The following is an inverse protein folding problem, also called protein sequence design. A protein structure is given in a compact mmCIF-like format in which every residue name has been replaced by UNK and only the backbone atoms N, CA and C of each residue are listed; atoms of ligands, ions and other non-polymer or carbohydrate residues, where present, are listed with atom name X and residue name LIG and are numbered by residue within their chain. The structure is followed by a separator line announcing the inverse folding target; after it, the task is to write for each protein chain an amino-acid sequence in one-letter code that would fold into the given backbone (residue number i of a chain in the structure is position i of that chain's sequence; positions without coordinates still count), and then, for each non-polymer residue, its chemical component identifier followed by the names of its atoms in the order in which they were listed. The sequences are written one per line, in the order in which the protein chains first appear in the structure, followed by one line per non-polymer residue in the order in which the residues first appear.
data_IF_260494379784
#
_entry.id   IF_260494379784
#
_cell.length_a   1.000
_cell.length_b   1.000
_cell.length_c   1.000
_cell.angle_alpha   90.00
_cell.angle_beta   90.00
_cell.angle_gamma   90.00
#
_symmetry.space_group_name_H-M   'P 1'
#
loop_
_entity.id
_entity.type
_entity.pdbx_description
1 polymer ?
#
# COMPACT_ATOMS: atom_id res chain seq x y z
N UNK A 1 -8.67 -20.84 -1.44
CA UNK A 1 -7.48 -20.26 -0.82
C UNK A 1 -6.48 -19.20 -1.12
N UNK A 2 -4.84 -19.15 -0.34
CA UNK A 2 -4.74 -18.16 -1.44
C UNK A 2 -4.27 -17.83 -2.95
N UNK A 3 -4.34 -19.29 -3.41
CA UNK A 3 -4.12 -19.41 -5.14
C UNK A 3 -5.67 -19.31 -5.96
N UNK A 4 -6.25 -19.68 -5.48
CA UNK A 4 -8.01 -19.76 -6.06
C UNK A 4 -8.33 -18.00 -5.49
N UNK A 5 -7.82 -17.21 -4.41
CA UNK A 5 -8.51 -15.67 -4.24
C UNK A 5 -7.43 -15.01 -5.19
N UNK A 6 -6.10 -15.21 -5.83
CA UNK A 6 -5.29 -14.82 -7.32
C UNK A 6 -5.87 -14.87 -8.35
N UNK A 7 -6.44 -16.41 -8.45
CA UNK A 7 -7.30 -16.43 -10.12
C UNK A 7 -8.70 -15.44 -9.91
N UNK A 8 -8.95 -14.61 -9.29
CA UNK A 8 -10.45 -14.50 -8.90
C UNK A 8 -10.23 -12.95 -9.44
N UNK A 9 -8.61 -12.88 -8.18
CA UNK A 9 -8.31 -11.20 -8.68
C UNK A 9 -7.93 -10.93 -9.89
N UNK A 10 -7.24 -11.86 -10.76
CA UNK A 10 -6.82 -11.86 -12.03
C UNK A 10 -7.77 -11.97 -12.81
N UNK A 11 -9.18 -12.10 -12.81
CA UNK A 11 -10.38 -12.40 -13.72
C UNK A 11 -10.71 -10.56 -13.42
N UNK A 12 -10.49 -9.93 -12.12
CA UNK A 12 -10.98 -8.42 -12.12
C UNK A 12 -10.11 -7.89 -13.55
N UNK A 13 -9.31 -8.73 -13.82
CA UNK A 13 -8.14 -7.46 -15.30
C UNK A 13 -7.19 -6.31 -14.35
N UNK A 14 -7.53 -6.41 -13.04
CA UNK A 14 -6.60 -5.00 -12.50
C UNK A 14 -5.56 -4.62 -13.10
N UNK A 15 -4.95 -3.61 -13.44
CA UNK A 15 -3.77 -3.17 -14.14
C UNK A 15 -2.94 -3.27 -12.58
N UNK A 16 -3.19 -2.71 -11.16
CA UNK A 16 -2.18 -2.60 -10.31
C UNK A 16 -3.45 -3.10 -9.50
N UNK A 17 -2.61 -4.15 -8.23
CA UNK A 17 -3.14 -4.95 -7.04
C UNK A 17 -2.38 -3.88 -6.22
N UNK A 18 -3.20 -3.38 -5.20
CA UNK A 18 -2.80 -2.73 -3.69
C UNK A 18 -2.92 -3.36 -2.52
N UNK A 19 -1.84 -4.12 -1.77
CA UNK A 19 -1.85 -4.22 -0.70
C UNK A 19 -2.18 -3.24 0.45
N UNK A 20 -2.92 -3.56 1.48
CA UNK A 20 -3.69 -2.28 2.10
C UNK A 20 -2.89 -2.81 4.05
N UNK A 21 -2.26 -4.04 4.17
CA UNK A 21 -2.29 -4.38 5.09
C UNK A 21 -0.82 -4.81 5.54
N UNK A 22 -0.25 -5.47 4.64
CA UNK A 22 1.09 -6.01 4.15
C UNK A 22 1.36 -7.18 5.11
N UNK A 23 2.50 -6.91 5.94
CA UNK A 23 2.99 -8.58 7.01
C UNK A 23 2.27 -8.65 8.51
N UNK A 24 1.12 -7.68 8.61
CA UNK A 24 0.38 -7.76 9.60
C UNK A 24 -0.64 -9.40 10.02
N UNK A 25 -0.95 -9.56 11.46
CA UNK A 25 -1.43 -10.94 11.75
C UNK A 25 -3.03 -11.09 10.96
N UNK A 26 -2.97 -11.92 10.31
CA UNK A 26 -4.63 -12.37 8.91
C UNK A 26 -4.21 -12.17 7.41
N UNK A 27 -3.06 -11.49 7.50
CA UNK A 27 -2.85 -10.97 6.45
C UNK A 27 -2.88 -12.36 5.10
N UNK A 28 -3.27 -11.76 4.15
CA UNK A 28 -3.48 -12.43 2.81
C UNK A 28 -2.18 -12.05 1.68
N UNK A 29 -0.96 -11.29 2.07
CA UNK A 29 0.29 -11.00 1.31
C UNK A 29 0.66 -12.32 0.48
N UNK A 30 0.57 -13.59 1.15
CA UNK A 30 1.06 -14.69 -0.36
C UNK A 30 -0.05 -14.68 -1.44
N UNK A 31 -0.80 -13.97 -1.63
CA UNK A 31 -1.83 -13.60 -2.80
C UNK A 31 -0.84 -13.55 -3.88
N UNK A 32 -0.36 -12.13 -2.93
CA UNK A 32 0.68 -11.48 -4.28
C UNK A 32 1.92 -12.15 -4.85
N UNK A 33 2.13 -13.29 -3.92
CA UNK A 33 3.00 -13.91 -5.20
C UNK A 33 3.18 -14.64 -6.11
N UNK A 34 1.63 -14.98 -6.43
CA UNK A 34 1.06 -15.17 -7.87
C UNK A 34 0.87 -14.63 -8.87
N UNK A 35 1.20 -13.11 -8.64
CA UNK A 35 1.17 -12.35 -9.73
C UNK A 35 -0.24 -12.19 -10.05
N UNK A 36 -1.37 -11.41 -9.24
CA UNK A 36 -2.69 -11.84 -10.30
C UNK A 36 -2.56 -10.54 -10.92
N UNK A 37 -1.75 -9.29 -10.96
CA UNK A 37 -1.95 -8.28 -11.52
C UNK A 37 -0.21 -7.79 -12.01
N UNK A 38 -0.22 -7.31 -13.04
CA UNK A 38 0.92 -6.75 -13.66
C UNK A 38 1.71 -5.84 -12.62
N UNK A 39 1.15 -5.19 -11.94
CA UNK A 39 1.43 -4.47 -11.12
C UNK A 39 1.17 -4.72 -9.86
N UNK A 40 1.90 -4.76 -8.67
CA UNK A 40 1.65 -4.65 -6.87
C UNK A 40 2.49 -3.84 -6.18
N UNK A 41 1.32 -3.37 -5.49
CA UNK A 41 2.21 -2.22 -4.53
C UNK A 41 1.61 -2.88 -3.07
N UNK A 42 2.07 -2.01 -1.97
CA UNK A 42 1.87 -1.69 -0.44
C UNK A 42 1.78 -0.60 -0.12
N UNK A 43 0.76 -0.64 0.93
CA UNK A 43 0.31 1.41 1.40
C UNK A 43 0.70 1.58 2.83
N UNK A 44 0.15 0.39 3.66
CA UNK A 44 -0.15 0.68 5.00
C UNK A 44 1.14 -0.11 6.01
N UNK A 45 1.75 -0.43 5.37
CA UNK A 45 2.80 -1.32 6.08
C UNK A 45 4.32 -0.31 6.09
N UNK A 46 4.76 -0.50 7.43
CA UNK A 46 5.53 0.96 7.67
C UNK A 46 6.89 0.57 7.43
N UNK A 47 6.95 -0.59 7.00
CA UNK A 47 8.59 -0.97 6.76
C UNK A 47 8.32 -1.52 5.01
N UNK A 48 9.36 -2.09 4.61
CA UNK A 48 9.64 -3.55 3.41
C UNK A 48 9.13 -4.69 3.73
N UNK A 49 8.37 -5.25 2.60
CA UNK A 49 7.64 -6.49 2.87
C UNK A 49 9.12 -7.53 2.95
N UNK A 50 10.08 -7.64 1.80
CA UNK A 50 11.36 -8.25 1.43
C UNK A 50 11.15 -9.06 0.37
N UNK A 51 9.51 -8.75 -0.41
CA UNK A 51 9.05 -9.56 -0.99
C UNK A 51 9.44 -9.25 -2.62
N UNK A 52 9.91 -10.07 -3.39
CA UNK A 52 10.03 -10.05 -4.83
C UNK A 52 8.73 -10.04 -5.97
N UNK A 53 7.93 -10.00 -5.00
CA UNK A 53 6.75 -9.92 -5.72
C UNK A 53 5.94 -8.54 -5.22
N UNK A 54 6.30 -7.76 -4.62
CA UNK A 54 5.92 -6.18 -4.44
C UNK A 54 6.64 -5.34 -5.55
N UNK A 55 5.80 -4.53 -6.19
CA UNK A 55 7.11 -3.79 -6.90
C UNK A 55 6.95 -2.41 -6.15
N UNK A 56 6.03 -1.61 -5.94
CA UNK A 56 6.15 -0.37 -5.05
C UNK A 56 5.56 -0.36 -4.24
N UNK A 57 6.51 0.42 -3.41
CA UNK A 57 5.91 1.13 -1.72
C UNK A 57 5.32 2.80 -1.56
N UNK A 58 3.91 2.62 -1.82
CA UNK A 58 3.40 3.85 -1.45
C UNK A 58 3.98 4.35 -0.51
N UNK A 59 4.58 5.68 -0.43
CA UNK A 59 4.90 6.77 0.90
C UNK A 59 5.13 8.19 0.24
N UNK A 60 5.96 8.78 1.42
CA UNK A 60 5.78 10.46 0.95
C UNK A 60 7.45 10.62 1.49
N UNK A 61 7.61 12.05 1.13
CA UNK A 61 8.90 12.51 1.27
C UNK A 61 9.56 12.21 2.93
N UNK A 62 8.76 12.62 3.83
CA UNK A 62 9.10 12.56 5.38
C UNK A 62 8.83 11.72 6.00
N UNK A 63 8.36 10.07 5.78
CA UNK A 63 7.77 9.23 6.03
C UNK A 63 9.24 8.11 5.58
N UNK A 64 9.50 8.48 4.08
CA UNK A 64 10.24 7.88 3.17
C UNK A 64 11.49 8.29 2.92
N UNK A 65 12.27 9.28 3.44
CA UNK A 65 13.15 9.79 2.68
C UNK A 65 14.22 9.40 1.87
N UNK A 66 14.08 9.58 0.51
CA UNK A 66 15.36 9.12 -0.71
C UNK A 66 16.67 8.23 -0.60
N UNK A 67 17.05 8.93 0.58
CA UNK A 67 18.68 8.71 0.71
C UNK A 67 18.78 7.03 1.53
N UNK A 68 17.74 7.31 2.02
CA UNK A 68 17.84 6.12 3.32
C UNK A 68 17.03 4.64 2.61
N UNK A 69 16.09 5.08 1.27
CA UNK A 69 14.82 4.06 1.06
C UNK A 69 15.69 3.20 -0.05
N UNK A 70 16.90 3.00 -0.50
CA UNK A 70 17.54 2.42 -1.51
C UNK A 70 18.13 1.30 -0.64
N UNK A 71 18.56 1.18 0.55
CA UNK A 71 19.19 0.69 1.05
C UNK A 71 18.28 -0.06 1.95
N UNK A 72 17.17 0.05 2.36
CA UNK A 72 16.14 -0.78 3.24
C UNK A 72 15.61 -1.20 2.58
N UNK A 73 14.44 -1.30 1.40
CA UNK A 73 13.40 -1.80 0.50
C UNK A 73 13.74 -2.47 -0.50
N UNK A 74 13.48 -3.30 -0.93
CA UNK A 74 13.17 -4.39 -1.97
C UNK A 74 12.20 -3.54 -3.15
N UNK A 75 10.96 -3.07 -2.92
CA UNK A 75 10.26 -2.42 -3.55
C UNK A 75 11.11 -1.10 -4.18
N UNK A 76 9.87 -0.39 -5.41
CA UNK A 76 10.54 1.05 -5.53
C UNK A 76 9.64 2.14 -4.68
N UNK A 77 9.91 2.88 -4.55
CA UNK A 77 9.04 4.19 -3.38
C UNK A 77 8.25 4.71 -4.51
N UNK A 78 6.95 4.89 -4.26
CA UNK A 78 6.23 5.63 -4.96
C UNK A 78 5.50 6.83 -4.06
N UNK A 79 6.12 7.99 -4.05
CA UNK A 79 6.12 9.00 -3.39
C UNK A 79 5.01 9.95 -3.42
N UNK A 80 4.14 9.98 -3.12
CA UNK A 80 2.94 11.18 -2.90
C UNK A 80 2.95 12.26 -1.86
N UNK A 81 2.35 13.30 -3.00
CA UNK A 81 2.42 15.02 -2.14
C UNK A 81 1.41 14.87 -1.69
N UNK A 82 0.69 15.80 -0.56
CA UNK A 82 1.91 15.83 0.23
C UNK A 82 2.01 14.85 1.43
N UNK A 83 1.58 13.91 1.75
CA UNK A 83 1.31 12.57 2.86
C UNK A 83 0.89 11.94 2.25
N UNK A 84 0.85 10.34 2.24
CA UNK A 84 0.77 9.45 2.24
C UNK A 84 -0.56 8.76 2.85
N UNK A 85 0.03 9.30 4.46
CA UNK A 85 -1.14 9.10 5.44
C UNK A 85 -2.30 9.96 5.08
N UNK A 86 -3.67 9.66 4.60
CA UNK A 86 -4.91 10.09 4.66
C UNK A 86 -5.83 9.55 5.45
N UNK A 87 -6.70 10.54 6.34
CA UNK A 87 -8.29 10.48 7.26
C UNK A 87 -9.56 10.68 6.91
N UNK A 88 -10.26 10.56 6.94
CA UNK A 88 -11.53 10.75 6.87
C UNK A 88 -11.74 12.44 8.12
N UNK A 89 -11.23 12.27 8.88
CA UNK A 89 -10.96 13.21 9.61
C UNK A 89 -11.82 14.71 9.39
N UNK A 90 -12.49 14.75 7.94
CA UNK A 90 -13.09 16.25 7.54
C UNK A 90 -14.57 15.98 7.43
N UNK A 91 -15.06 14.52 7.99
CA UNK A 91 -16.22 14.05 7.36
C UNK A 91 -16.45 13.83 8.78
N UNK A 92 -15.99 13.61 9.87
CA UNK A 92 -16.00 13.10 11.36
C UNK A 92 -15.81 14.53 11.92
N UNK A 93 -15.63 15.83 11.79
CA UNK A 93 -15.93 16.53 12.47
C UNK A 93 -16.86 17.21 12.06
N UNK A 94 -17.91 17.95 12.74
CA UNK A 94 -18.67 18.78 11.92
C UNK A 94 -18.21 20.28 11.64
N UNK A 95 -19.07 20.96 10.75
CA UNK A 95 -17.99 22.33 10.65
C UNK A 95 -18.53 23.12 11.87
N UNK A 96 -17.56 24.23 11.93
CA UNK A 96 -17.68 24.99 12.80
C UNK A 96 -18.84 26.08 12.79
N UNK A 97 -19.58 26.03 14.61
CA UNK A 97 -20.15 26.85 14.69
C UNK A 97 -20.31 27.99 14.64
N UNK A 98 -21.29 28.64 13.42
CA UNK A 98 -21.26 30.16 13.62
C UNK A 98 -21.75 31.26 14.15
N UNK A 99 -21.12 31.02 15.57
CA UNK A 99 -21.70 31.37 16.49
C UNK A 99 -20.22 32.22 16.86
N UNK A 100 -19.25 32.55 16.42
CA UNK A 100 -18.10 33.45 16.58
C UNK A 100 -18.20 34.94 16.16
#
# INVERSE_FOLDING_TARGET
GDHEMALEVNEWRVDVLVDLIGLIHGNRHNVMHFRPSPVQAVMVYAATTGSPSIDLFLSDRIATPPDLFRSSFTENALLVPPSHFVNNQRGLIPPPSQDQ
#
